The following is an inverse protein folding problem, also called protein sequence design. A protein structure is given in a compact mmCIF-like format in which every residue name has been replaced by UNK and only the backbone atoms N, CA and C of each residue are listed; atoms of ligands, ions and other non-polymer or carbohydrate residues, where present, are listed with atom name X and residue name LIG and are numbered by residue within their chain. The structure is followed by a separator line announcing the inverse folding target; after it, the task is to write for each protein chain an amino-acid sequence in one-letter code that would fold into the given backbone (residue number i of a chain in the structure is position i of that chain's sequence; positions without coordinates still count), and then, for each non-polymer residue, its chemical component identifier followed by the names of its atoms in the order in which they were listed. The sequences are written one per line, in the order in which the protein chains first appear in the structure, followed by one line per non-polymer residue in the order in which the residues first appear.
data_IF_531012110540
#
_entry.id   IF_531012110540
#
_cell.length_a   1.000
_cell.length_b   1.000
_cell.length_c   1.000
_cell.angle_alpha   90.00
_cell.angle_beta   90.00
_cell.angle_gamma   90.00
#
_symmetry.space_group_name_H-M   'P 1'
#
loop_
_entity.id
_entity.type
_entity.pdbx_description
1 polymer ?
#
# COMPACT_ATOMS: atom_id res chain seq x y z
N UNK A 1 -5.07 -2.40 11.92
CA UNK A 1 -4.71 -1.58 11.62
C UNK A 1 -6.03 -1.14 10.45
N UNK A 2 -6.36 0.77 10.70
CA UNK A 2 -7.63 1.44 10.46
C UNK A 2 -7.17 2.69 9.77
N UNK A 3 -8.45 2.83 9.33
CA UNK A 3 -8.40 4.48 8.67
C UNK A 3 -9.52 5.33 9.41
N UNK A 4 -9.78 6.65 9.42
CA UNK A 4 -11.18 7.17 9.82
C UNK A 4 -11.56 7.87 8.33
N UNK A 5 -11.47 7.04 7.21
CA UNK A 5 -11.63 7.84 5.91
C UNK A 5 -13.25 6.65 5.56
N UNK A 6 -13.05 5.24 5.81
CA UNK A 6 -14.28 4.40 5.88
C UNK A 6 -13.55 3.24 6.92
N UNK A 7 -14.98 2.44 6.90
CA UNK A 7 -14.51 1.23 7.84
C UNK A 7 -14.16 -0.04 6.72
N UNK A 8 -13.49 -0.92 7.64
CA UNK A 8 -13.16 -2.04 6.95
C UNK A 8 -14.19 -2.53 6.18
N UNK A 9 -13.67 -2.78 4.66
CA UNK A 9 -14.98 -3.22 3.37
C UNK A 9 -15.38 -2.23 3.09
N UNK A 10 -15.68 -1.24 3.64
CA UNK A 10 -16.04 -0.41 2.73
C UNK A 10 -15.94 0.70 1.60
N UNK A 11 -16.70 1.97 1.14
CA UNK A 11 -16.06 2.44 0.22
C UNK A 11 -15.25 3.81 0.20
N UNK A 12 -14.16 3.25 -0.86
CA UNK A 12 -12.86 4.67 -0.54
C UNK A 12 -13.72 5.95 -1.08
N UNK A 13 -13.61 7.32 -0.45
CA UNK A 13 -13.81 8.38 -0.59
C UNK A 13 -13.40 8.94 -2.13
N UNK A 14 -13.90 9.44 -2.89
CA UNK A 14 -13.62 9.93 -4.40
C UNK A 14 -12.31 10.96 -4.03
N UNK A 15 -11.65 11.41 -2.48
CA UNK A 15 -11.17 12.24 -2.45
C UNK A 15 -9.55 10.96 -2.65
N UNK A 16 -9.71 10.53 -2.25
CA UNK A 16 -8.20 9.59 -2.25
C UNK A 16 -7.90 8.28 -3.86
N UNK A 17 -9.00 8.98 -4.34
CA UNK A 17 -8.86 7.59 -5.34
C UNK A 17 -8.40 8.80 -7.07
N UNK A 18 -8.29 8.39 -7.91
CA UNK A 18 -8.14 8.66 -9.62
C UNK A 18 -9.50 9.66 -9.75
N UNK A 19 -10.96 9.20 -9.43
CA UNK A 19 -11.83 10.29 -9.13
C UNK A 19 -11.61 11.62 -8.71
N UNK A 20 -10.79 11.99 -7.41
CA UNK A 20 -10.46 13.12 -6.58
C UNK A 20 -9.54 13.61 -7.46
N UNK A 21 -8.48 13.16 -8.47
CA UNK A 21 -7.59 14.07 -9.40
C UNK A 21 -6.09 12.95 -9.55
N UNK A 22 -5.54 13.40 -10.53
CA UNK A 22 -4.25 12.22 -10.48
C UNK A 22 -3.39 12.90 -9.23
N UNK A 23 -3.51 13.63 -8.51
CA UNK A 23 -2.14 13.43 -7.28
C UNK A 23 -3.05 12.95 -5.90
N UNK A 24 -3.97 12.62 -6.04
CA UNK A 24 -4.97 12.07 -4.75
C UNK A 24 -4.09 11.55 -3.58
N UNK A 25 -4.35 12.40 -2.21
CA UNK A 25 -3.60 11.99 -1.44
C UNK A 25 -4.06 10.15 -0.81
N UNK A 26 -3.07 9.44 -0.45
CA UNK A 26 -3.32 8.41 0.93
C UNK A 26 -4.08 8.93 2.11
N UNK A 27 -4.55 7.73 1.93
CA UNK A 27 -6.06 8.11 3.36
C UNK A 27 -4.75 8.24 4.93
N UNK A 28 -4.98 8.62 5.66
CA UNK A 28 -4.82 8.58 7.06
C UNK A 28 -4.54 6.80 7.39
N UNK A 29 -4.05 6.49 8.40
CA UNK A 29 -3.65 4.47 8.42
C UNK A 29 -3.22 4.70 9.92
N UNK A 30 -3.73 4.06 10.71
CA UNK A 30 -3.47 3.75 11.88
C UNK A 30 -3.38 2.62 12.49
N UNK A 31 -2.45 2.13 13.11
CA UNK A 31 -2.28 0.64 13.76
C UNK A 31 -1.71 0.74 15.43
N UNK A 32 -2.10 -0.64 15.68
CA UNK A 32 -1.60 -0.81 16.93
C UNK A 32 -1.21 -2.25 17.85
N UNK A 33 -1.15 -2.72 18.94
CA UNK A 33 0.05 -3.82 19.36
C UNK A 33 0.52 -4.35 18.24
N UNK A 34 1.76 -3.82 17.96
CA UNK A 34 3.10 -4.14 17.33
C UNK A 34 3.61 -4.88 17.66
N UNK A 35 3.55 -6.19 17.44
CA UNK A 35 4.69 -7.53 18.02
C UNK A 35 6.01 -6.08 18.81
N UNK A 36 6.39 -6.91 19.76
CA UNK A 36 7.95 -6.80 20.32
C UNK A 36 8.98 -7.61 19.33
N UNK A 37 9.68 -6.43 19.00
CA UNK A 37 11.18 -6.42 18.42
C UNK A 37 10.96 -6.14 16.97
N UNK A 38 9.51 -5.72 16.88
CA UNK A 38 9.67 -5.04 15.42
C UNK A 38 10.69 -3.71 14.92
N UNK A 39 11.70 -4.17 14.19
CA UNK A 39 12.25 -3.09 13.71
C UNK A 39 11.87 -2.26 12.73
N UNK A 40 11.05 -2.19 11.75
CA UNK A 40 10.44 -1.56 10.83
C UNK A 40 8.89 -2.69 10.36
N UNK A 41 8.11 -1.39 9.42
CA UNK A 41 6.87 -2.25 8.65
C UNK A 41 6.99 -1.89 7.47
N UNK A 42 6.65 -2.95 6.44
CA UNK A 42 6.27 -2.76 5.00
C UNK A 42 4.94 -2.91 5.05
N UNK A 43 4.03 -1.60 3.80
CA UNK A 43 2.69 -1.80 3.75
C UNK A 43 2.85 -2.01 1.87
N UNK A 44 1.79 -3.05 1.70
CA UNK A 44 1.93 -3.11 0.22
C UNK A 44 0.06 -2.85 -0.08
N UNK A 45 -0.56 -1.95 -0.86
CA UNK A 45 -1.70 -1.90 -0.93
C UNK A 45 -2.04 -2.49 -2.46
N UNK A 46 -3.01 -3.56 -2.69
CA UNK A 46 -2.99 -3.92 -4.30
C UNK A 46 -4.51 -4.28 -4.39
N UNK A 47 -4.53 -4.12 -6.03
CA UNK A 47 -6.10 -4.52 -6.67
C UNK A 47 -5.81 -6.01 -7.23
N UNK A 48 -6.51 -6.95 -6.57
CA UNK A 48 -6.39 -7.97 -6.69
C UNK A 48 -7.20 -8.15 -8.32
N UNK A 49 -7.94 -7.65 -8.22
CA UNK A 49 -9.22 -7.44 -9.36
C UNK A 49 -8.39 -6.91 -10.47
N UNK A 50 -8.27 -7.88 -11.88
CA UNK A 50 -7.68 -7.57 -13.57
C UNK A 50 -8.59 -6.40 -13.75
N UNK A 51 -8.14 -5.02 -13.82
CA UNK A 51 -8.67 -3.81 -14.31
C UNK A 51 -7.79 -3.66 -15.60
N UNK A 52 -6.96 -4.66 -15.97
CA UNK A 52 -5.88 -4.58 -17.32
C UNK A 52 -6.41 -5.59 -18.10
N UNK A 53 -6.49 -5.40 -19.39
CA UNK A 53 -7.30 -6.05 -20.43
C UNK A 53 -6.91 -7.49 -20.53
N UNK A 54 -7.08 -8.61 -20.79
CA UNK A 54 -7.17 -9.71 -20.61
C UNK A 54 -5.75 -10.66 -20.62
N UNK A 55 -4.93 -9.80 -21.54
CA UNK A 55 -3.69 -10.29 -22.04
C UNK A 55 -2.45 -10.16 -21.22
N UNK A 56 -2.51 -9.48 -20.11
CA UNK A 56 -1.70 -9.18 -18.96
C UNK A 56 -1.19 -10.43 -18.54
N UNK A 57 -0.16 -10.94 -17.96
CA UNK A 57 0.32 -12.16 -17.12
C UNK A 57 -0.13 -12.05 -15.87
N UNK A 58 -0.38 -10.60 -15.31
CA UNK A 58 -0.16 -10.65 -13.94
C UNK A 58 -1.98 -10.02 -13.65
N UNK A 59 -2.57 -10.40 -13.35
CA UNK A 59 -3.97 -10.17 -13.04
C UNK A 59 -4.22 -9.00 -11.77
N UNK A 60 -3.53 -8.51 -11.14
CA UNK A 60 -3.40 -7.39 -10.13
C UNK A 60 -2.66 -6.55 -10.04
N UNK A 61 -3.05 -5.19 -9.62
CA UNK A 61 -2.34 -3.54 -9.74
C UNK A 61 -1.08 -3.60 -8.27
N UNK A 62 -0.11 -2.93 -8.31
CA UNK A 62 0.63 -2.53 -6.90
C UNK A 62 0.11 -1.01 -7.05
N UNK A 63 -0.65 -0.60 -6.25
CA UNK A 63 -1.27 0.46 -6.19
C UNK A 63 -0.07 1.22 -5.11
N UNK A 64 0.80 0.64 -4.00
CA UNK A 64 1.25 1.46 -3.08
C UNK A 64 2.24 0.48 -2.50
N UNK A 65 3.40 0.37 -2.86
CA UNK A 65 4.51 -0.07 -1.90
C UNK A 65 5.26 1.37 -0.41
N UNK A 66 5.22 1.31 0.34
CA UNK A 66 6.09 1.52 1.67
C UNK A 66 7.02 0.70 2.76
N UNK A 67 8.11 1.10 2.25
CA UNK A 67 8.75 -0.22 2.91
C UNK A 67 9.71 0.67 3.99
N UNK A 68 10.61 0.36 5.01
CA UNK A 68 11.61 0.83 5.96
C UNK A 68 10.49 2.02 6.98
N UNK A 69 9.13 1.82 6.93
CA UNK A 69 8.38 2.41 7.95
C UNK A 69 9.29 2.32 9.30
N UNK A 70 9.80 3.22 10.16
CA UNK A 70 10.16 2.74 11.69
C UNK A 70 9.23 1.95 12.58
N UNK A 71 9.81 1.22 13.03
CA UNK A 71 9.28 0.32 14.18
C UNK A 71 8.27 0.78 15.12
N UNK A 72 8.37 1.86 15.88
CA UNK A 72 7.97 2.67 16.38
C UNK A 72 7.15 3.51 16.27
N UNK A 73 6.58 3.78 14.49
CA UNK A 73 5.46 4.26 13.73
C UNK A 73 4.15 3.74 14.75
N UNK A 74 2.86 4.50 14.54
CA UNK A 74 1.26 3.74 15.00
C UNK A 74 0.84 4.12 13.65
N UNK A 75 1.43 4.67 12.43
CA UNK A 75 0.80 4.97 11.36
C UNK A 75 1.56 5.90 10.61
N UNK A 76 0.59 6.00 9.71
CA UNK A 76 1.11 6.94 8.44
C UNK A 76 -0.62 8.07 8.41
N UNK A 77 0.20 9.45 8.08
CA UNK A 77 -0.48 10.71 7.79
C UNK A 77 -1.11 10.63 6.44
N UNK A 78 -2.40 11.60 6.37
CA UNK A 78 -3.13 11.87 5.13
C UNK A 78 -1.60 12.58 4.40
N UNK A 79 -1.71 12.12 2.93
CA UNK A 79 -0.66 12.85 2.25
C UNK A 79 0.10 13.22 2.53
N UNK A 80 1.00 11.94 2.55
CA UNK A 80 2.19 11.58 2.27
C UNK A 80 3.02 11.80 1.41
N UNK A 81 4.31 12.58 1.20
CA UNK A 81 4.76 13.17 -0.08
C UNK A 81 5.60 11.93 -0.67
N UNK A 82 5.53 12.26 -2.22
CA UNK A 82 6.27 11.07 -2.72
C UNK A 82 7.45 11.21 -2.59
N UNK A 83 8.08 9.76 -2.78
CA UNK A 83 9.16 9.63 -2.49
C UNK A 83 10.24 8.98 -1.37
N UNK A 84 11.21 9.50 -1.29
CA UNK A 84 11.71 8.86 0.09
C UNK A 84 11.74 9.68 1.22
N UNK A 85 11.53 8.89 2.20
CA UNK A 85 11.14 9.79 3.42
C UNK A 85 12.55 10.13 4.01
N UNK A 86 12.65 11.54 5.24
CA UNK A 86 13.60 11.94 5.63
C UNK A 86 14.10 10.65 6.82
N UNK A 87 12.87 9.76 7.30
CA UNK A 87 13.09 8.89 8.25
C UNK A 87 13.36 7.25 7.78
N UNK A 88 14.09 7.63 6.86
CA UNK A 88 14.79 6.30 5.46
C UNK A 88 13.46 5.50 5.06
N UNK A 89 11.94 5.88 5.12
CA UNK A 89 11.11 5.02 4.91
C UNK A 89 10.88 5.35 3.00
N UNK A 90 10.92 4.19 2.36
CA UNK A 90 11.06 4.03 0.77
C UNK A 90 9.34 4.15 0.35
N UNK A 91 9.45 4.74 -1.05
CA UNK A 91 7.47 4.68 -1.36
C UNK A 91 8.31 4.03 -3.04
N UNK A 92 6.98 3.56 -3.34
CA UNK A 92 7.03 3.12 -4.93
C UNK A 92 5.03 2.82 -5.39
N UNK A 93 5.02 3.13 -6.54
CA UNK A 93 3.53 2.48 -7.01
C UNK A 93 3.88 2.25 -8.50
N UNK A 94 3.04 1.53 -9.00
CA UNK A 94 2.83 1.21 -10.78
C UNK A 94 3.28 2.29 -11.32
N UNK A 95 3.26 3.66 -11.41
CA UNK A 95 3.30 4.76 -11.82
C UNK A 95 4.02 6.19 -10.98
N UNK A 96 4.72 6.03 -9.86
CA UNK A 96 5.21 6.76 -9.35
C UNK A 96 6.02 6.45 -8.24
N UNK A 97 6.70 7.12 -7.27
CA UNK A 97 7.50 6.77 -6.20
C UNK A 97 6.59 7.34 -4.98
N UNK A 98 5.28 7.17 -5.27
CA UNK A 98 4.31 7.44 -3.91
C UNK A 98 2.96 6.42 -3.83
N UNK A 99 2.12 6.83 -3.34
CA UNK A 99 0.24 6.57 -3.34
C UNK A 99 -0.01 7.01 -4.80
N UNK A 100 -0.54 5.80 -5.37
CA UNK A 100 -1.49 6.09 -6.60
C UNK A 100 -3.02 5.34 -5.60
N UNK A 101 -4.23 6.33 -6.37
CA UNK A 101 -5.29 6.41 -5.88
C UNK A 101 -6.13 4.97 -6.67
N UNK A 102 -6.86 4.54 -6.21
CA UNK A 102 -7.76 3.55 -6.53
C UNK A 102 -8.86 3.52 -8.13
N UNK A 103 -8.80 2.96 -9.25
CA UNK A 103 -8.53 3.54 -10.53
C UNK A 103 -9.68 3.04 -11.02
N UNK A 104 -10.29 1.86 -10.68
CA UNK A 104 -11.50 0.93 -11.15
C UNK A 104 -12.41 1.72 -12.30
N UNK A 105 -12.70 0.79 -12.97
CA UNK A 105 -13.94 1.52 -14.13
C UNK A 105 -15.06 1.90 -13.50
N UNK A 106 -16.61 2.23 -14.08
CA UNK A 106 -17.56 1.82 -13.66
C UNK A 106 -18.17 0.14 -13.89
N UNK A 107 -18.82 0.27 -13.37
CA UNK A 107 -19.17 -1.55 -13.24
C UNK A 107 -19.09 -2.37 -12.03
N UNK A 108 -18.49 -3.18 -11.72
CA UNK A 108 -18.21 -4.18 -9.98
C UNK A 108 -17.45 -3.33 -9.75
N UNK A 109 -17.82 -3.22 -8.39
CA UNK A 109 -16.44 -2.60 -7.32
C UNK A 109 -15.24 -3.81 -7.64
N UNK A 110 -13.93 -2.94 -7.49
CA UNK A 110 -12.75 -3.43 -6.83
C UNK A 110 -12.25 -3.39 -5.63
N UNK A 111 -11.67 -4.46 -5.10
CA UNK A 111 -11.31 -4.52 -3.64
C UNK A 111 -10.12 -4.20 -3.72
N UNK A 112 -9.41 -3.34 -2.61
CA UNK A 112 -7.96 -2.86 -2.68
C UNK A 112 -7.65 -3.11 -0.79
N UNK A 113 -6.64 -4.07 -0.94
CA UNK A 113 -5.89 -4.41 0.30
C UNK A 113 -4.78 -4.20 0.67
N UNK A 114 -5.29 -3.14 1.99
CA UNK A 114 -3.84 -2.45 2.18
C UNK A 114 -3.37 -3.86 3.70
N UNK A 115 -2.12 -4.16 3.15
CA UNK A 115 -1.53 -5.00 4.02
C UNK A 115 -0.35 -4.89 4.52
N UNK A 116 -0.33 -4.30 5.62
CA UNK A 116 1.03 -4.01 6.93
C UNK A 116 1.78 -5.27 7.68
N UNK A 117 2.59 -5.04 7.53
CA UNK A 117 3.88 -6.39 7.32
C UNK A 117 4.65 -5.73 8.69
N UNK A 118 4.55 -6.19 10.08
CA UNK A 118 5.67 -5.85 11.21
C UNK A 118 6.56 -6.87 11.15
N UNK A 119 7.99 -6.34 10.93
CA UNK A 119 9.40 -7.33 10.42
C UNK A 119 10.27 -6.70 11.49
N UNK A 120 10.98 -7.49 11.83
CA UNK A 120 12.52 -7.83 12.94
C UNK A 120 13.77 -7.33 12.55
N UNK A 121 13.90 -6.52 10.85
CA UNK A 121 14.80 -6.31 10.43
C UNK A 121 14.48 -4.79 9.68
N UNK A 122 15.15 -4.69 9.20
CA UNK A 122 15.66 -3.09 7.99
C UNK A 122 15.52 -4.09 6.59
N UNK A 123 14.64 -3.48 5.70
CA UNK A 123 14.55 -4.34 4.56
C UNK A 123 15.48 -3.61 3.49
N UNK A 124 16.64 -4.12 3.19
CA UNK A 124 17.57 -3.72 2.09
C UNK A 124 17.01 -4.28 0.38
N UNK A 125 16.12 -3.25 0.43
CA UNK A 125 15.32 -2.97 -1.37
C UNK A 125 16.03 -2.00 -1.51
N UNK A 126 16.25 -1.61 -2.58
CA UNK A 126 16.08 -0.74 -3.69
C UNK A 126 14.92 -0.93 -4.76
N UNK A 127 14.09 0.29 -4.94
CA UNK A 127 13.35 0.48 -6.05
C UNK A 127 13.75 -0.15 -7.40
N UNK A 128 13.29 -0.76 -8.02
CA UNK A 128 13.36 -1.04 -9.24
C UNK A 128 12.60 -0.35 -10.34
N UNK A 129 12.50 -0.55 -11.45
CA UNK A 129 11.94 0.60 -12.75
C UNK A 129 10.42 -0.09 -12.63
N UNK A 130 9.78 -1.18 -12.43
CA UNK A 130 9.00 -2.00 -12.11
C UNK A 130 8.44 -2.34 -10.73
N UNK A 131 7.31 -1.65 -10.36
CA UNK A 131 6.99 -1.77 -8.92
C UNK A 131 6.10 -3.06 -8.65
N UNK A 132 5.92 -4.30 -9.58
CA UNK A 132 6.12 -5.55 -9.54
C UNK A 132 7.44 -6.69 -9.10
N UNK A 133 8.47 -6.03 -9.75
CA UNK A 133 9.51 -6.88 -9.27
C UNK A 133 10.03 -5.87 -7.78
N UNK A 134 10.23 -4.56 -7.65
CA UNK A 134 9.87 -4.09 -6.27
C UNK A 134 8.89 -5.29 -5.11
N UNK A 135 7.59 -5.36 -5.48
CA UNK A 135 6.95 -6.09 -4.49
C UNK A 135 7.48 -7.18 -4.21
N UNK A 136 8.01 -8.14 -5.01
CA UNK A 136 8.96 -9.53 -5.34
C UNK A 136 9.75 -9.66 -4.46
N UNK A 137 10.84 -8.03 -4.50
CA UNK A 137 12.00 -8.58 -4.00
C UNK A 137 11.54 -8.37 -2.10
N UNK A 138 10.67 -7.23 -2.10
CA UNK A 138 9.94 -6.83 -1.06
C UNK A 138 9.76 -8.23 -0.06
N UNK A 139 8.70 -9.00 -0.37
CA UNK A 139 8.40 -10.45 0.27
C UNK A 139 9.20 -11.39 0.20
N UNK A 140 10.32 -11.41 -0.94
CA UNK A 140 11.57 -12.35 -0.54
C UNK A 140 12.20 -12.08 0.86
N UNK A 141 12.93 -10.62 0.64
CA UNK A 141 13.50 -10.06 1.75
C UNK A 141 12.61 -9.94 3.12
N UNK A 142 11.22 -9.85 3.14
CA UNK A 142 10.80 -10.22 4.75
C UNK A 142 10.28 -11.89 4.68
N UNK A 143 10.85 -12.91 4.04
CA UNK A 143 10.86 -14.18 4.49
C UNK A 143 11.33 -14.47 5.66
N UNK A 144 11.11 -15.24 6.25
CA UNK A 144 11.64 -15.24 8.13
C UNK A 144 11.32 -14.34 8.67
N UNK A 145 10.91 -12.63 8.79
CA UNK A 145 11.28 -11.89 8.94
C UNK A 145 10.02 -11.16 9.48
N UNK A 146 8.90 -12.06 9.57
CA UNK A 146 7.05 -11.41 9.57
C UNK A 146 7.40 -11.62 11.03
N UNK A 147 7.00 -10.93 11.91
CA UNK A 147 6.46 -10.92 13.20
C UNK A 147 5.07 -10.85 13.22
N UNK A 148 4.25 -9.66 12.40
CA UNK A 148 2.69 -10.10 12.29
C UNK A 148 2.14 -9.51 10.94
N UNK A 149 0.99 -9.35 11.10
CA UNK A 149 0.22 -8.67 9.68
C UNK A 149 -1.23 -8.67 10.29
N UNK A 150 -1.50 -6.72 9.44
CA UNK A 150 -2.62 -6.64 9.45
C UNK A 150 -2.79 -6.04 7.95
N UNK A 151 -4.59 -6.30 7.85
CA UNK A 151 -5.44 -5.96 6.58
C UNK A 151 -6.29 -5.49 7.14
N UNK A 152 -6.19 -4.11 6.03
CA UNK A 152 -7.37 -3.27 5.70
C UNK A 152 -8.17 -3.15 4.52
N UNK A 153 -9.34 -3.56 4.09
CA UNK A 153 -9.64 -4.07 3.11
C UNK A 153 -10.43 -2.58 2.39
N UNK A 154 -10.78 -2.26 1.54
CA UNK A 154 -11.41 -1.16 0.80
C UNK A 154 -12.30 -1.33 -0.65
N UNK A 155 -13.04 -0.82 -1.23
CA UNK A 155 -13.31 -1.21 -2.45
C UNK A 155 -13.62 0.27 -3.17
N UNK A 156 -13.65 0.33 -4.31
CA UNK A 156 -14.00 1.43 -5.05
C UNK A 156 -14.56 1.12 -6.48
N UNK A 157 -15.22 1.50 -7.47
CA UNK A 157 -15.15 1.74 -8.97
C UNK A 157 -15.94 3.21 -8.83
N UNK A 158 -15.91 3.68 -10.09
CA UNK A 158 -15.62 4.97 -10.53
C UNK A 158 -17.68 5.19 -11.15
N UNK A 159 -18.66 6.15 -10.74
CA UNK A 159 -19.36 6.46 -11.18
C UNK A 159 -20.01 6.77 -12.92
#
# INVERSE_FOLDING_TARGET
MTTTAWEDGGVIPDKFTQAGGANAPNPALSWSQVPPGTQSFVLIMNDPEPAIPAKSSRGDVTHWLVWNIPGTSTGLPEGVMAGDLPDGTKQQSLRSNGYMGPGAPPGPYHHYTFTLYAVDTKIDVAPSQNAFDTRTALLNAMDGHVLGKAVLVARFHRK
#
